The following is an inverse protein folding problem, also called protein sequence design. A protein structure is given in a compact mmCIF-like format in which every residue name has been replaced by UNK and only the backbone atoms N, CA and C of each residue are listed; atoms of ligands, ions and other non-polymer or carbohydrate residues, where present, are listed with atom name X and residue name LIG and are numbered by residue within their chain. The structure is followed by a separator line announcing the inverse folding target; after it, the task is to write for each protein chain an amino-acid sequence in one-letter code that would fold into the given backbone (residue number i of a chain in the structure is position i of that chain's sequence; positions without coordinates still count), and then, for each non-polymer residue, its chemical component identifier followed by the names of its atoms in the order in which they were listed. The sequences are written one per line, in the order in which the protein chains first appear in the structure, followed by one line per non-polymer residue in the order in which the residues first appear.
data_IF_217954930942
#
_entry.id   IF_217954930942
#
_cell.length_a   1.000
_cell.length_b   1.000
_cell.length_c   1.000
_cell.angle_alpha   90.00
_cell.angle_beta   90.00
_cell.angle_gamma   90.00
#
_symmetry.space_group_name_H-M   'P 1'
#
loop_
_entity.id
_entity.type
_entity.pdbx_description
1 polymer ?
#
# COMPACT_ATOMS: atom_id res chain seq x y z
N UNK A 1 -9.74 20.97 -2.74
CA UNK A 1 -9.78 19.68 -3.59
C UNK A 1 -9.67 18.75 -2.94
N UNK A 2 -10.65 17.79 -3.37
CA UNK A 2 -11.51 16.50 -2.70
C UNK A 2 -10.78 15.23 -2.34
N UNK A 3 -9.72 15.27 -3.13
CA UNK A 3 -8.70 14.27 -3.53
C UNK A 3 -7.89 13.28 -2.23
N UNK A 4 -8.13 14.42 -1.38
CA UNK A 4 -7.50 13.84 0.59
C UNK A 4 -8.55 13.00 0.99
N UNK A 5 -9.94 13.18 0.77
CA UNK A 5 -10.74 13.00 1.02
C UNK A 5 -11.13 11.21 1.98
N UNK A 6 -11.20 10.89 3.03
CA UNK A 6 -11.65 9.34 2.94
C UNK A 6 -12.29 8.22 1.79
N UNK A 7 -13.33 9.16 1.20
CA UNK A 7 -13.91 8.14 0.18
C UNK A 7 -13.39 8.00 -1.15
N UNK A 8 -12.11 8.85 -1.58
CA UNK A 8 -11.43 9.14 -2.88
C UNK A 8 -10.42 8.06 -2.41
N UNK A 9 -9.34 8.14 -1.06
CA UNK A 9 -8.69 7.42 -0.43
C UNK A 9 -8.94 5.54 -0.79
N UNK A 10 -9.93 5.52 0.08
CA UNK A 10 -10.39 4.58 -0.09
C UNK A 10 -10.82 3.42 -1.42
N UNK A 11 -11.28 4.45 -2.47
CA UNK A 11 -11.48 4.18 -3.65
C UNK A 11 -9.79 3.39 -4.18
N UNK A 12 -8.94 4.15 -4.02
CA UNK A 12 -7.77 4.26 -4.57
C UNK A 12 -7.10 2.49 -3.84
N UNK A 13 -7.10 2.86 -2.56
CA UNK A 13 -6.66 1.52 -1.69
C UNK A 13 -7.85 0.42 -2.77
N UNK A 14 -8.80 0.44 -2.56
CA UNK A 14 -9.91 -0.83 -2.84
C UNK A 14 -9.22 -1.07 -4.66
N UNK A 15 -9.43 -0.49 -5.49
CA UNK A 15 -8.79 -0.05 -6.66
C UNK A 15 -7.41 -1.16 -7.30
N UNK A 16 -6.74 -0.74 -6.11
CA UNK A 16 -5.25 -1.38 -5.96
C UNK A 16 -5.06 -2.92 -5.31
N UNK A 17 -5.89 -3.50 -4.08
CA UNK A 17 -6.31 -4.72 -3.73
C UNK A 17 -7.05 -5.50 -4.66
N UNK A 18 -8.19 -4.68 -5.41
CA UNK A 18 -8.77 -5.27 -6.59
C UNK A 18 -7.67 -5.91 -7.81
N UNK A 19 -6.93 -4.96 -7.71
CA UNK A 19 -5.40 -5.19 -8.46
C UNK A 19 -4.71 -6.48 -8.23
N UNK A 20 -4.45 -6.23 -7.70
CA UNK A 20 -3.56 -7.36 -6.19
C UNK A 20 -4.07 -8.57 -6.37
N UNK A 21 -5.55 -8.84 -6.69
CA UNK A 21 -6.47 -9.95 -6.65
C UNK A 21 -6.98 -10.21 -8.25
N UNK A 22 -6.70 -9.52 -8.84
CA UNK A 22 -6.48 -9.52 -10.00
C UNK A 22 -8.52 -10.11 -10.38
N UNK A 23 -9.35 -9.08 -9.98
CA UNK A 23 -10.73 -9.29 -9.71
C UNK A 23 -11.11 -8.18 -10.66
N UNK A 24 -11.42 -8.68 -12.18
CA UNK A 24 -11.81 -7.91 -13.20
C UNK A 24 -12.58 -6.35 -12.82
N UNK A 25 -12.07 -5.45 -13.33
CA UNK A 25 -12.47 -4.13 -12.93
C UNK A 25 -13.11 -3.42 -14.31
N UNK A 26 -14.16 -2.97 -14.20
CA UNK A 26 -14.45 -2.18 -15.85
C UNK A 26 -13.31 -1.54 -16.48
N UNK A 27 -12.70 -1.74 -17.38
CA UNK A 27 -11.75 -0.89 -18.34
C UNK A 27 -12.16 0.71 -18.09
N UNK A 28 -13.66 1.23 -17.52
CA UNK A 28 -13.62 2.51 -17.26
C UNK A 28 -13.71 2.82 -16.06
N UNK A 29 -13.68 1.78 -14.88
CA UNK A 29 -13.79 2.03 -13.38
C UNK A 29 -12.15 2.65 -12.87
N UNK A 30 -11.02 2.63 -13.94
CA UNK A 30 -9.77 2.73 -12.96
C UNK A 30 -9.61 4.14 -13.27
N UNK A 31 -9.01 5.31 -12.24
CA UNK A 31 -8.70 6.97 -12.38
C UNK A 31 -7.01 6.79 -13.18
N UNK A 32 -6.87 7.75 -13.82
CA UNK A 32 -5.45 7.46 -14.34
C UNK A 32 -4.29 7.76 -12.95
N UNK A 33 -4.69 8.09 -11.47
CA UNK A 33 -4.27 8.29 -10.48
C UNK A 33 -4.14 6.24 -10.11
N UNK A 34 -5.21 5.56 -9.99
CA UNK A 34 -5.32 3.93 -9.70
C UNK A 34 -4.33 3.67 -10.62
N UNK A 35 -3.96 3.83 -11.90
CA UNK A 35 -3.43 2.89 -13.03
C UNK A 35 -1.71 3.63 -12.58
N UNK A 36 -1.79 4.41 -12.18
CA UNK A 36 -0.05 4.99 -11.80
C UNK A 36 0.51 4.27 -10.53
N UNK A 37 -0.16 4.28 -9.41
CA UNK A 37 -0.36 3.59 -8.13
C UNK A 37 -0.08 2.24 -8.44
N UNK A 38 -1.12 1.42 -8.70
CA UNK A 38 -1.39 0.04 -9.46
C UNK A 38 0.43 -0.58 -9.64
N UNK A 39 0.65 0.82 -10.91
CA UNK A 39 2.15 0.01 -11.40
C UNK A 39 3.51 0.32 -10.50
N UNK A 40 3.04 1.47 -9.53
CA UNK A 40 4.17 1.44 -8.79
C UNK A 40 3.99 0.52 -7.76
N UNK A 41 3.44 0.51 -6.81
CA UNK A 41 2.87 -0.57 -5.55
C UNK A 41 3.03 -1.48 -5.80
N UNK A 42 2.51 -2.20 -7.34
CA UNK A 42 2.87 -3.90 -7.29
C UNK A 42 4.32 -3.89 -7.37
N UNK A 43 4.64 -2.96 -8.58
CA UNK A 43 6.32 -3.03 -8.10
C UNK A 43 6.88 -3.44 -6.92
N UNK A 44 7.07 -2.44 -6.12
CA UNK A 44 7.55 -2.71 -5.00
C UNK A 44 7.18 -3.74 -4.01
N UNK A 45 5.64 -4.27 -4.08
CA UNK A 45 5.32 -5.32 -3.86
C UNK A 45 5.81 -6.51 -4.14
N UNK A 46 6.18 -6.47 -5.52
CA UNK A 46 7.12 -8.15 -5.40
C UNK A 46 8.30 -8.18 -5.21
N UNK A 47 8.88 -6.80 -4.81
CA UNK A 47 10.53 -6.61 -4.73
C UNK A 47 10.58 -7.34 -2.98
N UNK A 48 9.26 -6.10 -2.16
CA UNK A 48 9.04 -6.58 -1.07
C UNK A 48 8.81 -8.04 -0.91
N UNK A 49 7.87 -8.99 -1.26
CA UNK A 49 7.85 -10.09 -1.29
C UNK A 49 8.86 -11.16 -2.13
N UNK A 50 10.14 -10.52 -2.89
CA UNK A 50 11.05 -11.34 -3.08
C UNK A 50 12.07 -11.27 -1.72
N UNK A 51 12.48 -9.93 -1.45
CA UNK A 51 13.54 -9.26 -0.67
C UNK A 51 12.74 -9.98 1.10
N UNK A 52 11.78 -9.51 1.35
CA UNK A 52 11.79 -9.96 3.08
C UNK A 52 10.66 -11.43 2.83
N UNK A 53 10.47 -12.43 1.67
CA UNK A 53 10.35 -13.86 1.95
C UNK A 53 10.61 -14.17 3.60
N UNK A 54 11.79 -14.31 3.97
CA UNK A 54 12.13 -14.94 5.15
C UNK A 54 11.28 -14.56 6.44
N UNK A 55 10.93 -13.36 6.32
CA UNK A 55 10.19 -12.69 7.38
C UNK A 55 9.08 -12.91 7.12
N UNK A 56 8.22 -12.65 5.92
CA UNK A 56 6.96 -12.73 5.77
C UNK A 56 6.45 -13.57 5.75
N UNK A 57 7.41 -15.35 5.77
CA UNK A 57 7.03 -16.09 6.16
C UNK A 57 6.75 -16.80 7.33
N UNK A 58 7.62 -15.89 8.07
CA UNK A 58 7.68 -16.02 9.79
C UNK A 58 6.10 -15.53 10.41
N UNK A 59 4.78 -14.99 9.79
CA UNK A 59 3.72 -14.74 10.70
C UNK A 59 2.81 -15.40 10.04
N UNK A 60 1.76 -15.29 10.52
CA UNK A 60 0.56 -15.83 9.78
C UNK A 60 -0.88 -14.67 9.80
N UNK A 61 -1.76 -14.52 8.64
CA UNK A 61 -2.70 -13.71 8.87
C UNK A 61 -3.98 -14.79 8.35
N UNK A 62 -4.85 -14.82 9.69
CA UNK A 62 -5.37 -15.97 9.26
C UNK A 62 -6.96 -14.80 10.07
N UNK A 63 -7.08 -13.55 10.31
CA UNK A 63 -7.97 -13.14 10.61
C UNK A 63 -8.18 -11.34 10.00
N UNK A 64 -8.48 -10.91 9.46
CA UNK A 64 -8.76 -9.08 9.64
C UNK A 64 -8.02 -8.66 10.63
N UNK A 65 -8.32 -8.82 11.89
CA UNK A 65 -7.62 -8.37 13.24
C UNK A 65 -6.52 -8.82 13.73
N UNK A 66 -6.21 -9.49 12.85
CA UNK A 66 -4.75 -10.12 12.87
C UNK A 66 -4.15 -9.32 11.80
N UNK A 67 -4.92 -8.96 10.63
CA UNK A 67 -4.39 -8.40 9.48
C UNK A 67 -3.79 -6.95 9.68
N UNK A 68 -5.03 -6.45 10.53
CA UNK A 68 -5.10 -4.83 10.79
C UNK A 68 -4.17 -4.63 12.06
N UNK A 69 -3.78 -5.34 12.97
CA UNK A 69 -2.78 -5.50 13.97
C UNK A 69 -1.55 -5.32 12.85
N UNK A 70 -1.21 -6.22 12.62
CA UNK A 70 0.27 -6.05 11.76
C UNK A 70 -0.11 -5.37 10.94
N UNK A 71 -0.74 -4.60 10.48
CA UNK A 71 -0.58 -3.61 9.35
C UNK A 71 -0.11 -2.17 10.29
N UNK A 72 -1.28 -1.90 11.43
CA UNK A 72 -0.82 -0.84 12.23
C UNK A 72 0.88 -0.81 12.64
N UNK A 73 1.03 -2.47 13.41
CA UNK A 73 2.58 -2.31 13.82
C UNK A 73 3.82 -1.69 12.93
N UNK A 74 3.62 -2.41 11.63
CA UNK A 74 4.13 -2.34 10.28
C UNK A 74 4.63 -0.88 10.09
N UNK A 75 3.12 -0.07 10.11
CA UNK A 75 3.35 1.13 9.68
C UNK A 75 3.40 2.24 10.44
N UNK A 76 2.90 2.15 11.82
CA UNK A 76 3.12 2.76 13.04
C UNK A 76 5.22 3.10 13.18
N UNK A 77 5.65 1.68 12.79
CA UNK A 77 7.09 1.83 13.19
C UNK A 77 8.03 2.46 11.91
N UNK A 78 7.32 2.29 10.64
CA UNK A 78 7.73 3.11 9.34
C UNK A 78 7.73 4.58 9.58
N UNK A 79 6.76 5.02 9.85
CA UNK A 79 6.84 6.25 9.83
C UNK A 79 6.67 6.96 11.45
N UNK A 80 7.58 6.27 12.25
CA UNK A 80 7.46 6.89 13.69
C UNK A 80 8.84 8.34 13.80
N UNK A 81 9.68 8.33 12.37
CA UNK A 81 10.70 8.94 12.44
C UNK A 81 10.19 10.30 12.24
N UNK A 82 8.72 10.38 11.78
CA UNK A 82 7.72 11.57 11.42
C UNK A 82 8.22 12.30 10.04
N UNK A 83 8.89 11.10 8.79
CA UNK A 83 9.12 11.85 7.41
C UNK A 83 7.92 10.94 6.68
N UNK A 84 6.97 11.44 5.94
CA UNK A 84 6.35 11.45 5.20
C UNK A 84 6.78 11.43 3.54
N UNK A 85 6.69 10.99 2.62
CA UNK A 85 7.12 11.18 1.14
C UNK A 85 6.31 10.22 0.59
N UNK A 86 6.16 10.47 -1.07
CA UNK A 86 5.67 9.48 -1.34
C UNK A 86 5.85 8.24 -1.55
N UNK A 87 7.23 8.24 -1.75
CA UNK A 87 7.80 6.46 -1.63
C UNK A 87 7.13 6.06 -0.21
N UNK A 88 7.21 6.44 0.79
CA UNK A 88 6.23 5.66 1.75
C UNK A 88 5.47 5.55 1.75
N UNK A 89 4.62 7.04 0.86
CA UNK A 89 2.88 6.37 1.27
C UNK A 89 2.89 5.40 0.00
N UNK A 90 3.61 4.88 -0.68
CA UNK A 90 3.56 3.93 -1.66
C UNK A 90 3.24 2.36 -1.09
N UNK A 91 4.22 2.31 -0.14
CA UNK A 91 5.01 0.84 0.98
C UNK A 91 3.65 0.71 1.37
N UNK A 92 2.50 1.67 1.81
CA UNK A 92 1.33 0.98 2.51
C UNK A 92 0.54 0.36 1.69
N UNK A 93 0.55 1.19 0.53
CA UNK A 93 -0.26 -0.13 -0.74
C UNK A 93 0.21 -0.93 -0.77
N UNK A 94 1.59 -1.21 -0.99
CA UNK A 94 1.86 -2.81 -1.24
C UNK A 94 2.40 -3.85 -0.39
N UNK A 95 2.27 -2.75 0.98
CA UNK A 95 2.07 -3.63 2.17
C UNK A 95 0.32 -4.36 2.78
N UNK A 96 -0.33 -3.41 2.51
CA UNK A 96 -1.74 -4.20 2.10
C UNK A 96 -2.06 -4.90 1.11
N UNK A 97 -1.80 -4.77 0.04
CA UNK A 97 -1.47 -6.06 -0.88
C UNK A 97 -0.99 -7.83 -0.65
N UNK A 98 0.40 -7.54 -0.17
CA UNK A 98 1.01 -8.04 0.91
C UNK A 98 -0.12 -9.32 1.93
N UNK A 99 -0.88 -8.34 2.42
CA UNK A 99 -1.45 -8.83 3.63
C UNK A 99 -2.78 -9.60 3.19
N UNK A 100 -3.80 -8.81 1.91
CA UNK A 100 -4.53 -9.87 1.44
C UNK A 100 -4.27 -10.61 0.76
N UNK A 101 -2.84 -10.82 0.05
CA UNK A 101 -2.63 -12.34 -0.78
C UNK A 101 -2.67 -13.41 0.44
N UNK A 102 -1.55 -12.74 1.63
CA UNK A 102 -1.36 -13.55 2.84
C UNK A 102 -2.66 -14.42 3.72
N UNK A 103 -3.50 -13.77 3.84
CA UNK A 103 -4.89 -13.36 3.99
C UNK A 103 -6.24 -14.45 3.35
N UNK A 104 -5.83 -14.20 2.20
CA UNK A 104 -6.37 -15.11 0.85
C UNK A 104 -5.91 -16.50 1.16
N UNK A 105 -4.70 -16.82 1.19
CA UNK A 105 -3.76 -17.83 1.10
C UNK A 105 -4.14 -18.78 2.48
N UNK A 106 -4.36 -18.29 3.48
CA UNK A 106 -4.66 -19.05 4.82
C UNK A 106 -6.41 -19.21 4.69
N UNK A 107 -7.12 -18.50 4.30
CA UNK A 107 -8.32 -18.99 4.69
C UNK A 107 -9.17 -19.95 3.59
N UNK A 108 -9.52 -21.10 4.02
CA UNK A 108 -10.98 -22.15 3.48
C UNK A 108 -11.44 -21.15 2.50
N UNK A 109 -12.31 -20.43 3.23
CA UNK A 109 -13.34 -19.72 2.61
C UNK A 109 -13.42 -18.09 2.80
N UNK A 110 -13.20 -17.49 1.34
CA UNK A 110 -12.28 -16.06 1.48
C UNK A 110 -14.28 -15.18 1.60
N UNK A 111 -14.59 -14.60 2.54
CA UNK A 111 -15.36 -13.85 2.38
C UNK A 111 -15.58 -12.49 1.11
N UNK A 112 -16.02 -12.34 0.03
CA UNK A 112 -16.09 -11.45 -0.59
C UNK A 112 -15.85 -10.04 -0.26
N UNK A 113 -16.41 -9.75 0.53
CA UNK A 113 -15.66 -8.27 1.37
C UNK A 113 -14.93 -8.15 2.02
N UNK A 114 -13.73 -9.21 2.18
CA UNK A 114 -12.43 -9.14 3.09
C UNK A 114 -11.81 -7.82 2.33
N UNK A 115 -11.94 -7.93 1.23
CA UNK A 115 -11.39 -6.54 0.17
C UNK A 115 -11.27 -5.35 0.87
N UNK A 116 -12.52 -5.09 1.04
CA UNK A 116 -13.67 -3.47 1.65
C UNK A 116 -12.87 -4.05 3.03
N UNK A 117 -13.02 -4.34 3.66
CA UNK A 117 -12.62 -4.17 5.21
C UNK A 117 -10.78 -4.15 5.00
N UNK A 118 -10.13 -4.68 4.44
CA UNK A 118 -8.57 -4.08 4.21
C UNK A 118 -8.67 -2.78 3.88
N UNK A 119 -9.39 -2.38 3.02
CA UNK A 119 -9.04 -1.16 2.25
C UNK A 119 -9.68 0.28 3.38
N UNK A 120 -10.66 -0.18 3.85
CA UNK A 120 -10.91 0.86 5.37
C UNK A 120 -10.09 1.35 5.94
N UNK A 121 -9.05 0.41 6.87
CA UNK A 121 -7.95 0.37 8.26
C UNK A 121 -6.92 0.70 7.24
N UNK A 122 -6.52 0.60 6.09
CA UNK A 122 -5.34 1.04 5.27
C UNK A 122 -6.03 2.67 4.81
N UNK A 123 -7.27 2.76 4.60
CA UNK A 123 -7.56 4.38 4.07
C UNK A 123 -7.38 5.13 5.32
N UNK A 124 -8.47 4.81 6.38
CA UNK A 124 -7.83 5.31 7.96
C UNK A 124 -6.65 5.25 7.84
N UNK A 125 -5.76 5.27 7.93
CA UNK A 125 -4.01 5.37 8.15
C UNK A 125 -3.82 6.20 7.71
N UNK A 126 -3.77 6.18 5.89
CA UNK A 126 -3.99 7.42 4.92
C UNK A 126 -4.19 8.54 5.34
N UNK A 127 -5.42 8.72 5.45
CA UNK A 127 -6.02 10.07 6.20
C UNK A 127 -5.59 10.37 7.33
N UNK A 128 -5.31 9.73 8.23
CA UNK A 128 -4.89 9.88 10.03
C UNK A 128 -4.01 10.39 9.86
N UNK A 129 -2.69 9.72 8.84
CA UNK A 129 -1.15 10.24 8.88
C UNK A 129 -0.70 10.83 8.05
N UNK A 130 -1.19 11.10 6.92
CA UNK A 130 -0.57 11.32 5.67
C UNK A 130 -1.26 12.39 4.76
N UNK A 131 -2.35 12.47 5.24
CA UNK A 131 -3.22 13.56 4.01
C UNK A 131 -2.83 15.07 4.49
N UNK A 132 -2.40 15.87 5.48
CA UNK A 132 -1.84 16.98 5.78
C UNK A 132 -0.77 16.83 4.38
N UNK A 133 -0.31 16.28 4.66
CA UNK A 133 1.17 16.11 3.92
C UNK A 133 0.96 15.63 1.87
N UNK A 134 0.11 14.84 1.73
CA UNK A 134 -0.45 14.58 0.26
C UNK A 134 -1.01 16.24 0.05
N UNK A 135 -1.65 16.66 0.69
CA UNK A 135 -2.51 17.94 0.22
C UNK A 135 -1.49 19.25 0.14
N UNK A 136 -0.26 19.42 0.89
CA UNK A 136 0.80 20.39 0.95
C UNK A 136 1.32 19.80 0.09
N UNK A 137 1.66 19.08 -0.92
CA UNK A 137 2.55 18.20 -2.15
C UNK A 137 1.73 18.18 -2.98
N UNK A 138 0.48 19.15 -3.79
CA UNK A 138 0.35 19.02 -4.80
C UNK A 138 -1.33 17.44 -5.22
N UNK A 139 -1.43 16.64 -3.87
CA UNK A 139 -2.23 15.78 -4.04
C UNK A 139 -2.02 14.99 -4.46
N UNK A 140 -2.71 13.82 -5.37
CA UNK A 140 -2.88 12.68 -5.98
C UNK A 140 -2.20 13.26 -7.50
N UNK A 141 -3.34 14.06 -7.63
CA UNK A 141 -3.04 14.41 -8.77
C UNK A 141 -1.90 15.54 -9.91
N UNK A 142 -1.84 16.61 -8.68
CA UNK A 142 -0.55 17.34 -9.11
C UNK A 142 0.91 16.73 -8.50
N UNK A 143 0.65 16.43 -7.40
CA UNK A 143 1.78 15.60 -6.72
C UNK A 143 2.11 14.25 -6.96
N UNK A 144 1.27 13.20 -6.93
CA UNK A 144 1.77 12.09 -7.10
C UNK A 144 1.75 11.99 -8.25
N UNK A 145 1.01 11.67 -9.34
CA UNK A 145 0.73 11.53 -10.48
C UNK A 145 1.97 12.12 -11.33
N UNK A 146 2.25 13.58 -11.25
CA UNK A 146 3.69 14.30 -11.59
C UNK A 146 4.52 13.32 -11.63
N UNK A 147 4.94 12.88 -10.30
CA UNK A 147 6.11 12.39 -9.88
C UNK A 147 6.47 10.72 -10.78
N UNK A 148 5.08 10.04 -10.68
CA UNK A 148 5.45 8.96 -10.86
C UNK A 148 5.00 8.81 -12.45
N UNK A 149 4.44 9.31 -12.89
CA UNK A 149 3.76 9.23 -14.27
C UNK A 149 4.88 9.21 -16.10
N UNK A 150 5.18 7.81 -16.28
CA UNK A 150 6.28 7.95 -17.11
C UNK A 150 6.52 9.28 -17.94
N UNK A 151 8.05 9.68 -17.46
CA UNK A 151 9.02 10.41 -18.67
C UNK A 151 10.03 9.30 -18.99
N UNK A 152 10.61 8.35 -18.14
CA UNK A 152 11.24 7.39 -18.64
C UNK A 152 11.40 6.73 -17.64
N UNK A 153 10.98 4.82 -17.77
CA UNK A 153 10.11 4.64 -16.47
C UNK A 153 11.35 3.83 -15.55
N UNK A 154 12.42 4.02 -15.45
CA UNK A 154 13.33 3.38 -14.31
C UNK A 154 13.82 4.01 -13.35
N UNK A 155 14.17 5.57 -13.52
CA UNK A 155 15.01 6.25 -12.45
C UNK A 155 14.11 6.63 -11.10
N UNK A 156 12.91 6.48 -10.95
CA UNK A 156 12.44 6.34 -10.00
C UNK A 156 12.27 4.95 -8.66
N UNK A 157 13.00 4.48 -9.35
CA UNK A 157 12.78 3.06 -8.96
C UNK A 157 14.20 3.22 -8.16
N UNK A 158 15.11 3.86 -7.54
CA UNK A 158 16.51 3.63 -6.93
C UNK A 158 15.69 4.75 -5.64
N UNK A 159 15.23 5.86 -6.14
CA UNK A 159 14.50 6.37 -4.19
C UNK A 159 13.73 5.57 -3.67
N UNK A 160 12.91 4.75 -4.23
CA UNK A 160 11.76 3.91 -2.81
C UNK A 160 12.58 2.77 -2.64
N UNK A 161 14.00 1.90 -3.28
CA UNK A 161 14.25 0.94 -2.59
C UNK A 161 15.25 0.97 -1.93
N UNK A 162 16.22 2.28 -1.70
CA UNK A 162 16.43 2.52 -0.14
C UNK A 162 15.80 2.40 1.05
N UNK A 163 14.70 2.51 0.67
CA UNK A 163 13.59 2.35 2.11
C UNK A 163 13.27 1.34 2.56
N UNK A 164 12.69 0.69 1.67
CA UNK A 164 12.96 -1.01 2.30
C UNK A 164 13.73 -1.65 2.92
N UNK A 165 15.13 -0.90 2.66
CA UNK A 165 16.37 -1.42 3.90
C UNK A 165 15.66 -1.39 4.73
N UNK A 166 15.08 0.34 5.43
CA UNK A 166 14.60 0.25 6.93
C UNK A 166 13.57 -0.36 7.36
N UNK A 167 13.15 -0.85 6.48
CA UNK A 167 11.31 -2.03 6.62
C UNK A 167 12.52 -3.02 6.73
N UNK A 168 13.19 -3.69 6.45
CA UNK A 168 13.98 -4.74 6.36
C UNK A 168 14.60 -4.76 8.29
N UNK A 169 14.99 -3.89 8.53
CA UNK A 169 15.60 -3.52 9.79
C UNK A 169 14.34 -3.61 11.04
N UNK A 170 13.18 -3.34 10.60
CA UNK A 170 12.25 -3.29 11.67
C UNK A 170 11.35 -4.24 12.40
N UNK A 171 11.45 -5.30 10.93
CA UNK A 171 10.61 -6.57 10.81
C UNK A 171 11.99 -7.77 11.56
N UNK A 172 13.36 -7.65 11.78
CA UNK A 172 14.53 -8.19 12.32
C UNK A 172 14.42 -8.06 13.76
N UNK A 173 13.97 -7.00 14.39
CA UNK A 173 13.61 -6.77 15.75
C UNK A 173 12.59 -7.25 16.30
N UNK A 174 11.74 -8.22 15.54
CA UNK A 174 10.64 -8.20 16.55
C UNK A 174 10.53 -10.86 16.19
N UNK A 175 11.45 -10.88 15.28
CA UNK A 175 11.56 -12.11 15.16
C UNK A 175 12.65 -12.58 14.54
#
# INVERSE_FOLDING_TARGET
MTDCEFGYIYKLVQDYLKYVLQIPQPAAGSSKTSRVLQNVAFSVQKEVEKNLKPCLDNFVVISIDTAQTIFKQVMEKEFEDGIINWGRIVTIFAFGGILIKKLLRERIAPDVDTYKKISSFVAEFIVDNTAEWIRQNGGWENGFVKKFEPRSGWLTFLEVTGKICEMLFLLKQYY
#
